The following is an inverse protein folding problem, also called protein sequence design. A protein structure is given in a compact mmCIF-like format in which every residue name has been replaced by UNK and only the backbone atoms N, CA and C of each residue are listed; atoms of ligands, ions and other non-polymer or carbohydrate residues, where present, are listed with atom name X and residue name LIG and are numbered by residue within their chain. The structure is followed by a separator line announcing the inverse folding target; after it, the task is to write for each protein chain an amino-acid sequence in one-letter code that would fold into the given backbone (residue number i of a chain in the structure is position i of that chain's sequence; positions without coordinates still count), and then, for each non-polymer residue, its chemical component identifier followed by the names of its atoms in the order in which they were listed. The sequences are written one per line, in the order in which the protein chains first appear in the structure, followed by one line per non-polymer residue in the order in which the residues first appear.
data_IF_942225640107
#
_entry.id   IF_942225640107
#
_cell.length_a   1.000
_cell.length_b   1.000
_cell.length_c   1.000
_cell.angle_alpha   90.00
_cell.angle_beta   90.00
_cell.angle_gamma   90.00
#
_symmetry.space_group_name_H-M   'P 1'
#
loop_
_entity.id
_entity.type
_entity.pdbx_description
1 polymer ?
#
# COMPACT_ATOMS: atom_id res chain seq x y z
N UNK A 1 1.68 1.14 19.60
CA UNK A 1 1.01 -0.37 19.98
C UNK A 1 1.49 -0.45 21.59
N UNK A 2 2.44 0.42 22.01
CA UNK A 2 3.00 0.02 23.61
C UNK A 2 1.59 0.79 24.13
N UNK A 3 0.99 1.70 23.80
CA UNK A 3 -0.34 2.12 24.45
C UNK A 3 -1.14 1.53 24.83
N UNK A 4 -1.05 -0.04 23.76
CA UNK A 4 -2.54 -0.56 23.77
C UNK A 4 -1.96 -2.19 24.94
N UNK A 5 -0.94 -2.36 25.12
CA UNK A 5 0.07 -3.66 25.15
C UNK A 5 -0.71 -3.99 26.45
N UNK A 6 -0.98 -3.24 27.88
CA UNK A 6 -1.54 -3.27 28.67
C UNK A 6 -2.96 -3.82 28.85
N UNK A 7 -3.82 -3.71 27.23
CA UNK A 7 -4.79 -4.15 27.36
C UNK A 7 -5.33 -5.14 26.33
N UNK A 8 -3.98 -5.97 26.49
CA UNK A 8 -3.93 -7.23 25.65
C UNK A 8 -4.18 -7.11 23.98
N UNK A 9 -4.02 -5.68 23.63
CA UNK A 9 -4.45 -5.10 22.00
C UNK A 9 -3.49 -5.22 21.25
N UNK A 10 -3.46 -6.20 20.09
CA UNK A 10 -1.87 -6.20 19.68
C UNK A 10 -2.43 -5.05 17.99
N UNK A 11 -1.48 -4.50 18.19
CA UNK A 11 -1.68 -3.06 17.00
C UNK A 11 -0.16 -3.46 15.97
N UNK A 12 -0.65 -4.03 14.63
CA UNK A 12 0.27 -4.09 13.44
C UNK A 12 0.05 -3.26 12.56
N UNK A 13 1.06 -2.99 11.91
CA UNK A 13 1.36 -2.17 10.37
C UNK A 13 1.64 -3.49 9.28
N UNK A 14 1.02 -2.99 8.05
CA UNK A 14 1.74 -3.72 6.79
C UNK A 14 1.73 -2.69 6.07
N UNK A 15 3.27 -3.24 5.60
CA UNK A 15 3.97 -2.09 4.51
C UNK A 15 4.19 -2.85 3.38
N UNK A 16 3.19 -2.63 2.38
CA UNK A 16 3.60 -3.13 0.92
C UNK A 16 3.98 -2.02 0.34
N UNK A 17 4.70 -2.11 -1.30
CA UNK A 17 4.90 -1.40 -1.81
C UNK A 17 3.53 -1.19 -2.78
N UNK A 18 3.53 -0.65 -4.48
CA UNK A 18 2.52 -0.52 -4.88
C UNK A 18 1.88 -1.63 -5.41
N UNK A 19 0.40 -1.70 -4.96
CA UNK A 19 -0.17 -3.43 -4.90
C UNK A 19 -1.07 -2.53 -6.25
N UNK A 20 -1.48 -3.70 -7.13
CA UNK A 20 -1.91 -4.37 -8.51
C UNK A 20 -3.48 -4.16 -7.72
N UNK A 21 -4.12 -3.14 -7.40
CA UNK A 21 -5.63 -2.62 -7.76
C UNK A 21 -5.97 -1.82 -8.46
N UNK A 22 -7.25 -1.38 -8.73
CA UNK A 22 -7.58 -0.65 -9.46
C UNK A 22 -7.38 0.38 -9.08
N UNK A 23 -6.97 0.86 -7.72
CA UNK A 23 -6.51 2.14 -7.21
C UNK A 23 -5.35 2.85 -8.13
N UNK A 24 -4.36 2.04 -8.68
CA UNK A 24 -3.68 2.44 -9.54
C UNK A 24 -3.71 2.66 -10.45
N UNK A 25 -4.51 2.10 -11.29
CA UNK A 25 -4.62 2.03 -12.50
C UNK A 25 -4.31 3.18 -13.44
N UNK A 26 -3.96 3.40 -14.56
CA UNK A 26 -3.03 4.61 -15.22
C UNK A 26 -1.89 4.92 -14.57
N UNK A 27 -1.64 4.37 -13.09
CA UNK A 27 -0.46 5.32 -13.31
C UNK A 27 0.89 4.39 -13.95
N UNK A 28 2.44 4.97 -14.17
CA UNK A 28 3.42 3.90 -14.64
C UNK A 28 3.87 3.25 -13.38
N UNK A 29 3.13 1.75 -13.37
CA UNK A 29 3.67 0.95 -12.41
C UNK A 29 5.20 0.24 -12.81
N UNK A 30 5.69 0.41 -14.42
CA UNK A 30 6.52 -0.07 -14.95
C UNK A 30 8.14 0.64 -14.09
N UNK A 31 8.46 0.68 -12.73
CA UNK A 31 9.50 1.39 -12.02
C UNK A 31 10.49 -0.34 -11.74
N UNK A 32 11.12 -0.28 -11.36
CA UNK A 32 12.34 -0.91 -9.93
C UNK A 32 11.39 -1.97 -9.65
N UNK A 33 10.18 -1.55 -8.87
CA UNK A 33 9.54 -2.16 -7.67
C UNK A 33 7.99 -2.97 -8.50
N UNK A 34 8.26 -4.25 -9.11
CA UNK A 34 7.15 -4.74 -9.26
C UNK A 34 5.90 -4.27 -8.14
N UNK A 35 4.52 -4.31 -8.39
CA UNK A 35 3.34 -4.04 -7.41
C UNK A 35 3.30 -5.79 -7.25
N UNK A 36 2.80 -5.53 -5.80
CA UNK A 36 2.32 -6.85 -5.20
C UNK A 36 0.92 -7.00 -5.36
N UNK A 37 0.29 -8.00 -5.92
CA UNK A 37 -1.00 -8.69 -6.11
C UNK A 37 -1.74 -8.35 -4.67
N UNK A 38 -2.73 -7.83 -4.55
CA UNK A 38 -3.74 -7.91 -3.13
C UNK A 38 -3.92 -9.18 -2.86
N UNK A 39 -3.91 -10.10 -3.02
CA UNK A 39 -4.04 -11.43 -2.51
C UNK A 39 -2.95 -12.24 -1.51
N UNK A 40 -1.53 -11.42 -1.70
CA UNK A 40 -0.13 -11.60 -0.83
C UNK A 40 -0.67 -10.88 0.01
N UNK A 41 -0.90 -9.21 -0.38
CA UNK A 41 -0.93 -8.80 0.82
C UNK A 41 -2.53 -9.32 1.95
N UNK A 42 -3.47 -9.71 1.63
CA UNK A 42 -4.55 -10.39 2.18
C UNK A 42 -4.13 -11.29 3.12
N UNK A 43 -3.27 -12.37 2.35
CA UNK A 43 -2.55 -13.59 3.32
C UNK A 43 -1.84 -12.93 4.46
N UNK A 44 -0.87 -11.93 4.49
CA UNK A 44 -0.21 -11.32 5.23
C UNK A 44 -0.24 -10.79 6.12
N UNK A 45 -1.57 -10.07 6.32
CA UNK A 45 -2.80 -9.71 6.99
C UNK A 45 -3.41 -10.55 7.96
N UNK A 46 -3.64 -11.82 7.47
CA UNK A 46 -4.26 -13.20 7.86
C UNK A 46 -2.98 -13.95 8.55
N UNK A 47 -2.01 -14.15 8.34
CA UNK A 47 -0.96 -14.56 8.98
C UNK A 47 -0.33 -13.81 10.20
N UNK A 48 -0.54 -12.41 10.45
CA UNK A 48 -0.24 -11.44 11.01
C UNK A 48 -1.61 -11.66 12.48
N UNK A 49 -2.83 -12.24 11.65
CA UNK A 49 -3.44 -12.19 12.85
C UNK A 49 -3.56 -13.46 13.69
N UNK A 50 -2.97 -14.42 13.09
CA UNK A 50 -2.38 -15.66 13.66
C UNK A 50 -0.95 -15.17 14.49
N UNK A 51 -0.34 -14.50 14.19
CA UNK A 51 1.43 -14.57 14.73
C UNK A 51 1.30 -12.83 14.51
N UNK A 52 0.58 -12.17 15.67
CA UNK A 52 1.04 -10.55 15.74
C UNK A 52 2.44 -10.24 15.82
N UNK A 53 2.92 -9.40 14.97
CA UNK A 53 4.03 -8.48 14.58
C UNK A 53 3.74 -6.96 14.25
N UNK A 54 4.34 -6.18 15.06
CA UNK A 54 4.53 -4.63 14.44
C UNK A 54 4.45 -3.96 14.05
N UNK A 55 5.81 -4.71 13.01
CA UNK A 55 5.67 -4.37 11.33
C UNK A 55 5.82 -5.69 10.64
N UNK A 56 5.38 -5.52 9.39
CA UNK A 56 5.16 -6.38 8.54
C UNK A 56 5.02 -6.27 7.00
N UNK A 57 6.25 -6.33 6.79
CA UNK A 57 6.88 -5.91 5.20
C UNK A 57 6.53 -7.14 4.02
N UNK A 58 5.91 -6.99 3.03
CA UNK A 58 4.90 -7.47 1.49
C UNK A 58 5.97 -7.08 0.45
N UNK A 59 6.42 -7.98 -0.16
CA UNK A 59 7.27 -9.15 0.40
C UNK A 59 8.11 -8.70 1.23
N UNK A 60 8.69 -10.02 2.10
CA UNK A 60 9.44 -9.30 3.54
C UNK A 60 10.94 -8.94 3.16
N UNK A 61 11.78 -9.41 2.01
CA UNK A 61 12.91 -8.76 1.97
C UNK A 61 13.23 -7.23 1.58
N UNK A 62 11.94 -6.51 1.42
CA UNK A 62 11.65 -5.24 0.82
C UNK A 62 11.46 -4.61 2.52
N UNK A 63 11.64 -5.58 3.52
CA UNK A 63 11.82 -4.45 4.22
C UNK A 63 13.19 -4.08 4.91
N UNK A 64 14.18 -5.05 4.32
CA UNK A 64 16.33 -4.57 4.10
C UNK A 64 16.10 -2.99 3.07
N UNK A 65 15.83 -3.28 1.99
CA UNK A 65 15.94 -2.36 1.00
C UNK A 65 14.41 -0.93 1.61
N UNK A 66 13.68 -0.93 2.13
CA UNK A 66 13.18 0.30 2.56
C UNK A 66 14.18 0.64 3.81
N UNK A 67 14.84 0.05 4.87
CA UNK A 67 15.72 0.46 5.75
C UNK A 67 17.02 1.27 5.06
N UNK A 68 17.67 0.34 4.19
CA UNK A 68 18.52 0.74 3.51
C UNK A 68 18.66 2.13 3.00
N UNK A 69 17.29 2.42 2.08
CA UNK A 69 16.50 3.80 1.59
C UNK A 69 16.47 4.50 2.33
N UNK A 70 16.83 4.33 3.88
CA UNK A 70 16.07 5.99 5.11
C UNK A 70 17.81 5.91 5.38
N UNK A 71 18.73 5.41 5.60
CA UNK A 71 19.91 5.60 5.85
C UNK A 71 20.66 6.68 4.85
N UNK A 72 20.16 6.83 3.70
CA UNK A 72 20.22 7.76 2.81
C UNK A 72 19.90 9.50 2.50
N UNK A 73 20.95 10.19 2.66
CA UNK A 73 20.96 11.65 2.87
C UNK A 73 19.71 12.06 1.95
N UNK A 74 18.89 13.30 2.50
CA UNK A 74 18.17 14.02 1.20
C UNK A 74 18.41 14.14 0.00
N UNK A 75 19.74 14.50 -0.05
CA UNK A 75 20.20 14.19 -1.84
C UNK A 75 20.32 12.87 -2.34
N UNK A 76 20.71 12.24 -1.88
CA UNK A 76 20.61 10.60 -2.11
C UNK A 76 19.27 9.96 -2.83
N UNK A 77 18.23 10.45 -1.48
CA UNK A 77 16.93 10.05 -1.58
C UNK A 77 16.25 10.77 -2.86
N UNK A 78 16.59 12.04 -3.10
CA UNK A 78 15.98 12.30 -4.23
C UNK A 78 16.61 11.79 -5.65
N UNK A 79 18.22 11.35 -5.53
CA UNK A 79 18.25 11.17 -6.92
C UNK A 79 17.81 9.17 -7.25
N UNK A 80 17.59 8.76 -5.74
CA UNK A 80 17.01 7.42 -5.73
C UNK A 80 15.89 7.60 -6.29
N UNK A 81 14.95 8.03 -5.53
CA UNK A 81 13.53 8.80 -6.42
C UNK A 81 13.38 8.48 -7.86
N UNK A 82 14.32 10.22 -8.32
CA UNK A 82 14.13 10.27 -9.88
C UNK A 82 14.30 8.93 -10.55
N UNK A 83 15.72 7.61 -10.22
CA UNK A 83 16.13 6.88 -10.88
C UNK A 83 14.93 6.27 -10.85
N UNK A 84 14.51 6.06 -10.05
CA UNK A 84 13.07 4.78 -9.61
C UNK A 84 11.79 5.64 -10.42
N UNK A 85 11.94 6.62 -10.99
CA UNK A 85 10.79 7.06 -11.32
C UNK A 85 9.77 7.35 -10.50
N UNK A 86 10.03 7.68 -8.91
CA UNK A 86 9.16 8.06 -8.33
C UNK A 86 8.72 8.69 -7.88
N UNK A 87 9.41 9.76 -8.53
CA UNK A 87 9.20 11.91 -7.99
C UNK A 87 7.87 12.20 -9.13
N UNK A 88 7.93 11.05 -10.05
CA UNK A 88 6.29 11.36 -10.44
C UNK A 88 5.12 10.27 -11.11
N UNK A 89 5.13 9.59 -10.95
CA UNK A 89 4.51 8.15 -10.66
C UNK A 89 2.70 8.53 -10.42
N UNK A 90 2.56 9.35 -9.68
CA UNK A 90 1.52 9.96 -9.56
C UNK A 90 0.92 11.45 -10.13
N UNK A 91 1.71 12.43 -11.03
CA UNK A 91 1.61 13.42 -11.61
C UNK A 91 1.58 12.84 -12.61
N UNK A 92 1.97 11.73 -13.49
CA UNK A 92 2.28 11.58 -15.25
C UNK A 92 1.04 10.08 -14.82
N UNK A 93 0.02 10.34 -15.00
CA UNK A 93 -1.11 8.90 -14.74
C UNK A 93 -1.87 9.48 -16.37
N UNK A 94 -2.48 8.00 -17.00
CA UNK A 94 -3.28 7.88 -17.74
C UNK A 94 -4.88 8.03 -17.07
N UNK A 95 -5.36 9.09 -17.53
CA UNK A 95 -6.91 9.14 -17.19
C UNK A 95 -7.86 8.33 -17.83
N UNK A 96 -7.54 7.78 -19.01
CA UNK A 96 -8.55 7.21 -19.81
C UNK A 96 -8.50 5.89 -19.05
N UNK A 97 -7.73 5.13 -18.70
CA UNK A 97 -7.09 4.19 -18.04
C UNK A 97 -7.67 3.94 -17.06
N UNK A 98 -8.07 5.09 -15.83
CA UNK A 98 -8.12 5.34 -14.56
C UNK A 98 -9.69 5.68 -14.72
N UNK A 99 -10.52 5.73 -15.76
CA UNK A 99 -11.94 6.90 -15.80
C UNK A 99 -12.91 5.55 -15.26
N UNK A 100 -12.81 4.51 -15.10
CA UNK A 100 -14.34 3.42 -14.62
C UNK A 100 -13.68 3.17 -12.91
N UNK A 101 -12.38 3.53 -12.74
CA UNK A 101 -12.02 3.56 -11.41
C UNK A 101 -12.80 4.92 -10.60
N UNK A 102 -12.46 6.19 -11.42
CA UNK A 102 -13.10 7.29 -10.84
C UNK A 102 -14.61 7.07 -11.17
N UNK A 103 -14.95 6.61 -11.83
CA UNK A 103 -16.39 6.99 -12.33
C UNK A 103 -17.38 6.17 -10.70
N UNK A 104 -16.81 4.98 -10.91
CA UNK A 104 -16.99 3.55 -9.45
C UNK A 104 -17.03 4.50 -8.28
N UNK A 105 -16.01 4.78 -8.01
CA UNK A 105 -15.51 6.18 -6.98
C UNK A 105 -16.27 7.29 -6.50
N UNK A 106 -16.44 8.00 -7.29
CA UNK A 106 -17.61 9.36 -7.35
C UNK A 106 -19.02 8.54 -6.98
N UNK A 107 -19.57 7.27 -7.65
CA UNK A 107 -21.01 7.16 -8.01
C UNK A 107 -20.99 6.33 -6.33
N UNK A 108 -20.30 5.85 -5.96
CA UNK A 108 -20.07 5.09 -4.39
C UNK A 108 -20.55 5.97 -3.30
N UNK A 109 -21.64 6.01 -2.68
CA UNK A 109 -22.43 6.60 -1.94
C UNK A 109 -22.57 6.26 -0.40
N UNK A 110 -21.36 5.40 -0.16
CA UNK A 110 -20.98 4.33 1.08
C UNK A 110 -21.60 3.42 1.29
N UNK A 111 -21.14 2.91 2.56
CA UNK A 111 -22.37 1.55 3.13
C UNK A 111 -23.72 2.35 3.13
N UNK A 112 -24.88 2.01 2.13
CA UNK A 112 -26.19 1.95 2.77
C UNK A 112 -26.20 0.91 4.20
N UNK A 113 -26.62 1.40 5.01
CA UNK A 113 -26.80 0.22 6.00
C UNK A 113 -28.47 -0.06 5.31
N UNK A 114 -28.43 -1.36 4.57
CA UNK A 114 -29.99 -1.57 4.38
C UNK A 114 -31.22 -1.43 5.17
N UNK A 115 -32.01 -1.05 5.02
CA UNK A 115 -32.98 -0.99 5.92
C UNK A 115 -33.21 -2.36 6.43
N UNK A 116 -33.39 -2.14 8.10
CA UNK A 116 -33.35 -3.46 9.07
C UNK A 116 -34.30 -4.69 8.34
N UNK A 117 -34.01 -5.84 8.51
CA UNK A 117 -34.82 -6.60 7.71
C UNK A 117 -35.64 -6.96 8.92
N UNK A 118 -37.01 -6.42 9.41
CA UNK A 118 -37.85 -6.92 10.32
C UNK A 118 -38.28 -7.91 10.20
#
# INVERSE_FOLDING_TARGET
ADEMAPHGVNVSVIMPPFTNTELISGTKSGGAIKPVEPEDIAAAIVKTLDKPKTHVSVPPPLRFTAQAAQMLPPKGRRAMNKALGLDKVFLDFDVAKRKSYEDRARAAQGVIEGAQKT
#
